data_IF_705184979649
#
_entry.id   IF_705184979649
#
_cell.length_a   1.000
_cell.length_b   1.000
_cell.length_c   1.000
_cell.angle_alpha   90.00
_cell.angle_beta   90.00
_cell.angle_gamma   90.00
#
_symmetry.space_group_name_H-M   'P 1'
#
loop_
_entity.id
_entity.type
_entity.pdbx_description
1 polymer ?
#
# COMPACT_ATOMS: atom_id res chain seq x y z
N UNK A 1 -26.95 12.65 3.55
CA UNK A 1 -26.62 10.63 3.42
C UNK A 1 -25.94 10.42 4.81
N UNK A 2 -26.67 9.41 5.26
CA UNK A 2 -25.97 8.22 6.06
C UNK A 2 -25.52 7.77 5.91
N UNK A 3 -24.37 7.28 6.00
CA UNK A 3 -23.15 5.63 5.75
C UNK A 3 -23.61 4.70 7.29
N UNK A 4 -24.05 3.62 7.18
CA UNK A 4 -23.88 2.50 7.72
C UNK A 4 -22.79 1.24 7.37
N UNK A 5 -22.23 1.14 8.44
CA UNK A 5 -21.43 0.28 8.51
C UNK A 5 -20.97 -1.12 9.51
N UNK A 6 -21.52 -2.08 8.19
CA UNK A 6 -21.10 -3.38 8.86
C UNK A 6 -19.99 -4.04 9.16
N UNK A 7 -19.38 -4.68 10.14
CA UNK A 7 -18.65 -5.67 10.35
C UNK A 7 -18.62 -6.64 10.25
N UNK A 8 -17.97 -7.45 8.96
CA UNK A 8 -18.58 -8.91 8.81
C UNK A 8 -17.69 -10.28 9.81
N UNK A 9 -16.60 -9.74 9.32
CA UNK A 9 -15.13 -10.69 10.03
C UNK A 9 -14.09 -9.54 10.54
N UNK A 10 -13.85 -10.01 12.15
CA UNK A 10 -12.88 -9.37 13.35
C UNK A 10 -12.08 -10.47 13.67
N UNK A 11 -10.97 -10.78 13.58
CA UNK A 11 -9.81 -11.17 14.42
C UNK A 11 -8.60 -11.96 13.30
N UNK A 12 -7.84 -12.83 14.60
CA UNK A 12 -7.21 -13.64 13.40
C UNK A 12 -7.74 -14.30 12.25
N UNK A 13 -6.92 -14.42 11.23
CA UNK A 13 -7.19 -15.52 9.93
C UNK A 13 -5.95 -15.11 9.06
N UNK A 14 -6.20 -15.23 7.84
CA UNK A 14 -5.93 -15.04 6.25
C UNK A 14 -6.70 -15.01 5.71
N UNK A 15 -5.77 -13.65 4.29
CA UNK A 15 -6.13 -13.69 3.31
C UNK A 15 -5.71 -14.03 2.28
N UNK A 16 -6.59 -14.65 1.22
CA UNK A 16 -5.89 -15.04 -0.02
C UNK A 16 -6.60 -14.01 -1.27
N UNK A 17 -5.79 -13.88 -1.99
CA UNK A 17 -6.20 -12.47 -3.31
C UNK A 17 -4.74 -12.72 -4.24
N UNK A 18 -5.55 -13.01 -5.59
CA UNK A 18 -4.84 -13.22 -6.62
C UNK A 18 -4.15 -14.91 -6.57
N UNK A 19 -4.25 -15.94 -6.21
CA UNK A 19 -3.80 -17.17 -5.55
C UNK A 19 -2.83 -16.70 -4.38
N UNK A 20 -2.39 -15.81 -3.76
CA UNK A 20 -1.13 -15.45 -2.85
C UNK A 20 -2.10 -15.24 -1.75
N UNK A 21 -1.91 -16.70 -0.76
CA UNK A 21 -2.29 -16.56 0.61
C UNK A 21 -1.23 -15.27 1.54
N UNK A 22 -1.51 -14.66 2.66
CA UNK A 22 -0.98 -13.72 3.04
C UNK A 22 -1.78 -13.68 4.73
N UNK A 23 -1.29 -13.82 5.82
CA UNK A 23 -1.89 -13.66 7.68
C UNK A 23 -1.54 -12.50 7.78
N UNK A 24 -2.15 -12.19 9.08
CA UNK A 24 -2.24 -10.43 9.60
C UNK A 24 -1.46 -10.85 10.77
N UNK A 25 -0.96 -9.69 11.10
CA UNK A 25 0.03 -9.18 12.72
C UNK A 25 -0.98 -8.65 13.71
N UNK A 26 -2.49 -8.09 12.93
CA UNK A 26 -2.80 -7.41 13.72
C UNK A 26 -4.31 -7.70 14.24
N UNK A 27 -4.37 -8.39 13.26
CA UNK A 27 -6.20 -8.63 12.96
C UNK A 27 -6.63 -8.12 11.76
N UNK A 28 -7.54 -9.13 11.37
CA UNK A 28 -8.00 -8.84 9.90
C UNK A 28 -9.37 -8.62 10.31
N UNK A 29 -9.73 -7.20 9.64
CA UNK A 29 -11.03 -6.48 9.41
C UNK A 29 -11.73 -6.18 8.14
N UNK A 30 -12.96 -7.03 7.99
CA UNK A 30 -13.40 -7.23 7.08
C UNK A 30 -15.15 -5.64 7.23
N UNK A 31 -15.37 -5.29 6.46
CA UNK A 31 -16.21 -4.37 6.55
C UNK A 31 -17.19 -4.00 5.08
N UNK A 32 -18.55 -3.55 5.02
CA UNK A 32 -19.37 -3.25 4.41
C UNK A 32 -20.28 -2.22 4.47
N UNK A 33 -19.39 -1.24 3.84
CA UNK A 33 -20.00 0.15 4.09
C UNK A 33 -21.44 0.29 3.24
N UNK A 34 -22.64 0.86 3.27
CA UNK A 34 -23.40 1.33 2.57
C UNK A 34 -23.88 2.42 2.68
N UNK A 35 -24.07 3.50 1.87
CA UNK A 35 -24.48 4.53 1.60
C UNK A 35 -25.93 4.37 1.00
N UNK A 36 -26.70 5.59 2.17
CA UNK A 36 -28.30 5.33 2.03
C UNK A 36 -28.88 6.87 1.66
N UNK A 37 -29.96 7.03 1.05
CA UNK A 37 -30.51 8.23 1.08
C UNK A 37 -31.93 8.21 1.54
N UNK A 38 -32.56 9.07 2.04
CA UNK A 38 -33.93 9.18 3.00
C UNK A 38 -34.71 9.52 1.98
N UNK A 39 -36.42 8.60 1.69
CA UNK A 39 -37.42 9.47 0.67
C UNK A 39 -38.03 10.50 1.42
N UNK A 40 -38.28 11.42 1.50
CA UNK A 40 -38.93 12.03 2.30
C UNK A 40 -40.48 11.60 1.78
N UNK A 41 -41.31 12.73 2.97
CA UNK A 41 -42.76 12.43 2.68
C UNK A 41 -43.22 13.88 3.29
N UNK A 42 -43.63 14.59 2.41
CA UNK A 42 -44.61 15.71 3.15
C UNK A 42 -45.26 15.62 3.91
N UNK A 43 -46.14 14.35 4.21
CA UNK A 43 -47.22 14.22 5.02
C UNK A 43 -46.69 13.33 6.25
N UNK A 44 -45.56 12.46 6.42
CA UNK A 44 -45.48 11.67 7.14
C UNK A 44 -43.20 11.46 7.59
N UNK A 45 -43.18 12.99 6.25
CA UNK A 45 -41.50 12.91 6.94
C UNK A 45 -40.95 12.04 6.18
N UNK A 46 -40.07 10.96 6.95
CA UNK A 46 -39.34 9.94 5.94
C UNK A 46 -39.84 9.32 5.74
N UNK A 47 -40.02 8.72 4.32
CA UNK A 47 -41.26 7.57 4.17
C UNK A 47 -40.21 6.15 4.33
N UNK A 48 -38.79 6.30 3.76
CA UNK A 48 -38.25 5.41 3.66
C UNK A 48 -36.60 5.82 3.55
N UNK A 49 -35.63 4.63 3.26
CA UNK A 49 -34.26 4.63 2.99
C UNK A 49 -33.96 3.93 1.74
N UNK A 50 -33.26 4.14 0.82
CA UNK A 50 -33.00 3.38 -0.18
C UNK A 50 -31.22 3.48 -0.25
N UNK A 51 -30.65 2.42 -0.30
CA UNK A 51 -29.34 2.02 -0.44
C UNK A 51 -29.01 2.64 -1.84
N UNK A 52 -27.87 3.67 -1.99
CA UNK A 52 -27.30 3.86 -2.89
C UNK A 52 -25.83 3.51 -3.36
N UNK A 53 -25.53 3.06 -2.55
CA UNK A 53 -24.03 2.25 -2.74
C UNK A 53 -23.25 1.13 -1.65
N UNK A 54 -22.88 0.41 -2.42
CA UNK A 54 -21.99 -0.48 -1.06
C UNK A 54 -20.59 -0.82 -1.35
N UNK A 55 -19.86 -0.38 -0.46
CA UNK A 55 -18.12 -0.97 -0.97
C UNK A 55 -17.73 -1.80 0.16
N UNK A 56 -17.01 -2.85 -0.27
CA UNK A 56 -16.34 -3.70 0.77
C UNK A 56 -15.10 -3.34 1.02
N UNK A 57 -14.34 -3.17 2.12
CA UNK A 57 -13.35 -2.91 2.70
C UNK A 57 -12.44 -4.16 3.67
N UNK A 58 -11.27 -4.30 3.33
CA UNK A 58 -10.47 -5.35 3.99
C UNK A 58 -9.01 -5.04 4.45
N UNK A 59 -9.13 -4.78 5.46
CA UNK A 59 -7.94 -3.97 6.14
C UNK A 59 -7.07 -4.97 6.79
N UNK A 60 -5.66 -5.14 6.60
CA UNK A 60 -4.78 -6.44 7.66
C UNK A 60 -3.89 -5.70 7.24
N UNK A 61 -2.84 -5.88 8.29
CA UNK A 61 -1.23 -6.13 7.95
C UNK A 61 -0.66 -7.34 7.52
N UNK A 62 -0.05 -7.37 6.79
CA UNK A 62 0.30 -8.31 6.06
C UNK A 62 2.01 -9.03 6.69
N UNK A 63 1.48 -10.29 6.27
CA UNK A 63 3.07 -10.85 7.76
C UNK A 63 3.20 -12.46 7.00
N UNK A 64 4.38 -12.66 6.92
CA UNK A 64 4.09 -14.22 5.75
C UNK A 64 6.20 -13.90 5.66
N UNK A 65 6.28 -15.38 4.55
CA UNK A 65 7.45 -15.20 4.22
C UNK A 65 7.51 -14.00 2.92
N UNK A 66 8.72 -13.32 2.49
CA UNK A 66 9.09 -13.14 1.33
C UNK A 66 9.00 -14.05 0.75
N UNK A 67 8.64 -12.95 -0.45
CA UNK A 67 8.47 -13.87 -1.89
C UNK A 67 7.83 -13.09 -3.13
N UNK A 68 8.32 -13.10 -4.48
CA UNK A 68 8.21 -12.08 -5.11
C UNK A 68 6.64 -12.38 -5.21
N UNK A 69 5.85 -13.90 -5.19
CA UNK A 69 4.32 -13.30 -5.21
C UNK A 69 3.74 -12.83 -4.67
N UNK A 70 4.43 -12.66 -3.30
CA UNK A 70 3.64 -11.84 -2.48
C UNK A 70 3.96 -10.32 -2.75
N UNK A 71 5.07 -9.95 -2.80
CA UNK A 71 5.52 -8.71 -2.99
C UNK A 71 5.17 -7.84 -4.59
N UNK A 72 4.33 -9.10 -5.56
CA UNK A 72 3.50 -8.32 -6.96
C UNK A 72 2.11 -8.30 -6.43
N UNK A 73 1.49 -8.84 -5.53
CA UNK A 73 0.37 -8.30 -4.93
C UNK A 73 0.20 -7.01 -3.84
N UNK A 74 0.94 -6.71 -3.24
CA UNK A 74 1.50 -5.66 -2.36
C UNK A 74 1.71 -4.42 -3.18
N UNK A 75 2.45 -4.79 -4.30
CA UNK A 75 3.40 -3.85 -4.87
C UNK A 75 3.04 -4.11 -6.80
N UNK A 76 2.01 -4.03 -6.90
CA UNK A 76 1.54 -4.76 -8.28
C UNK A 76 2.23 -3.61 -9.38
N UNK A 77 2.67 -4.43 -10.70
CA UNK A 77 3.02 -3.23 -11.76
C UNK A 77 2.35 -2.06 -12.12
N UNK A 78 1.00 -2.00 -11.92
CA UNK A 78 0.24 -0.96 -12.18
C UNK A 78 0.78 0.20 -10.93
N UNK A 79 1.55 0.03 -10.18
CA UNK A 79 1.64 1.13 -8.75
C UNK A 79 3.08 1.24 -9.59
N UNK A 80 4.01 0.43 -10.05
CA UNK A 80 5.23 0.58 -10.45
C UNK A 80 5.53 1.55 -11.72
N UNK A 81 4.68 0.82 -12.42
CA UNK A 81 4.40 2.08 -14.14
C UNK A 81 3.47 2.84 -13.94
N UNK A 82 2.85 3.99 -13.30
CA UNK A 82 1.62 4.61 -13.43
C UNK A 82 0.82 5.35 -14.61
N UNK A 83 0.28 4.32 -14.81
CA UNK A 83 -0.94 4.83 -15.90
C UNK A 83 -1.71 5.76 -15.62
N UNK A 84 -1.97 6.91 -15.80
CA UNK A 84 -3.00 8.31 -15.07
C UNK A 84 -4.09 7.87 -16.51
N UNK A 85 -5.50 7.48 -15.39
CA UNK A 85 -6.81 7.46 -15.79
C UNK A 85 -6.96 5.55 -16.24
N UNK A 86 -6.17 4.98 -15.99
CA UNK A 86 -6.07 3.12 -15.79
C UNK A 86 -7.35 3.10 -14.83
N UNK A 87 -8.30 2.19 -15.25
CA UNK A 87 -9.04 1.63 -14.64
C UNK A 87 -8.62 0.33 -13.57
N UNK A 88 -8.92 0.62 -12.19
CA UNK A 88 -7.93 -0.29 -11.07
C UNK A 88 -8.60 -1.70 -11.33
N UNK A 89 -10.12 -1.76 -11.40
CA UNK A 89 -10.92 -2.94 -11.38
C UNK A 89 -10.67 -3.19 -12.41
N UNK A 90 -10.99 -2.80 -13.50
CA UNK A 90 -10.93 -3.21 -14.97
C UNK A 90 -9.80 -4.30 -15.57
N UNK A 91 -8.44 -4.23 -14.47
CA UNK A 91 -7.43 -4.94 -15.05
C UNK A 91 -6.14 -5.71 -14.01
N UNK A 92 -7.38 -5.18 -12.57
CA UNK A 92 -6.15 -5.92 -11.51
C UNK A 92 -6.88 -6.32 -10.04
N UNK A 93 -8.42 -6.37 -10.50
CA UNK A 93 -9.58 -7.01 -9.66
C UNK A 93 -9.35 -8.71 -9.46
N UNK A 94 -9.74 -9.26 -8.52
CA UNK A 94 -9.50 -10.53 -8.07
C UNK A 94 -10.36 -11.12 -7.11
N UNK A 95 -11.00 -12.31 -7.10
CA UNK A 95 -11.71 -12.80 -6.04
C UNK A 95 -10.87 -12.16 -4.49
N UNK A 96 -11.60 -12.13 -3.43
CA UNK A 96 -10.59 -11.80 -2.23
C UNK A 96 -11.23 -12.92 -1.54
N UNK A 97 -10.53 -13.28 -0.48
CA UNK A 97 -11.34 -14.68 0.43
C UNK A 97 -10.33 -13.83 1.68
N UNK A 98 -10.95 -14.04 2.45
CA UNK A 98 -10.80 -13.48 4.03
C UNK A 98 -11.23 -14.91 4.58
N UNK A 99 -10.25 -15.82 5.62
CA UNK A 99 -10.76 -16.87 5.90
C UNK A 99 -10.28 -16.75 7.32
N UNK A 100 -11.08 -16.76 8.41
CA UNK A 100 -11.01 -16.18 9.97
C UNK A 100 -10.98 -18.25 10.62
N UNK A 101 -10.06 -17.71 11.83
CA UNK A 101 -10.25 -18.80 12.34
C UNK A 101 -10.95 -19.21 13.85
N UNK A 102 -12.32 -18.51 13.20
CA UNK A 102 -13.50 -18.35 14.08
C UNK A 102 -14.49 -19.32 13.59
N UNK A 103 -13.70 -19.92 11.65
CA UNK A 103 -14.60 -21.19 10.74
C UNK A 103 -15.25 -20.18 10.33
N UNK A 104 -15.07 -19.21 9.52
CA UNK A 104 -15.94 -18.37 8.57
C UNK A 104 -15.19 -17.86 7.96
N UNK A 105 -15.81 -17.94 6.49
CA UNK A 105 -14.96 -17.48 4.75
C UNK A 105 -15.93 -16.69 4.48
N UNK A 106 -15.34 -15.49 3.96
CA UNK A 106 -16.00 -14.18 3.23
C UNK A 106 -14.90 -14.15 1.86
N UNK A 107 -15.88 -14.18 0.82
CA UNK A 107 -15.35 -13.85 -0.22
C UNK A 107 -15.96 -13.43 -0.82
N UNK A 108 -15.33 -12.12 -1.12
CA UNK A 108 -15.33 -11.06 -2.39
C UNK A 108 -15.36 -11.44 -3.47
N UNK A 109 -16.48 -10.91 -4.71
CA UNK A 109 -16.06 -11.45 -5.74
C UNK A 109 -15.08 -10.89 -6.57
N UNK A 110 -14.98 -9.71 -6.54
CA UNK A 110 -13.83 -8.68 -7.40
C UNK A 110 -13.76 -7.68 -6.46
N UNK A 111 -12.10 -7.11 -5.93
CA UNK A 111 -11.52 -6.84 -5.07
C UNK A 111 -10.53 -5.90 -5.72
N UNK A 112 -9.53 -5.30 -5.20
CA UNK A 112 -8.39 -4.43 -5.82
C UNK A 112 -7.36 -3.89 -4.54
N UNK A 113 -6.25 -3.47 -4.51
CA UNK A 113 -5.63 -3.41 -3.47
C UNK A 113 -5.55 -1.58 -3.57
N UNK A 114 -6.38 -1.12 -2.58
CA UNK A 114 -6.36 0.30 -2.70
C UNK A 114 -5.48 0.97 -1.87
N UNK A 115 -4.98 0.53 -0.94
CA UNK A 115 -3.83 0.91 -0.39
C UNK A 115 -2.75 -0.04 -0.02
N UNK A 116 -1.42 0.70 -0.46
CA UNK A 116 -0.33 -0.28 -0.22
C UNK A 116 0.10 -0.11 1.38
N UNK A 117 0.74 -1.44 1.49
CA UNK A 117 1.81 -1.27 2.71
C UNK A 117 2.49 -0.24 2.64
N UNK A 118 3.12 0.44 3.91
CA UNK A 118 4.74 0.84 4.20
C UNK A 118 5.48 -0.14 4.25
N UNK A 119 6.25 0.02 3.70
CA UNK A 119 7.62 -0.99 3.90
C UNK A 119 8.74 -0.35 5.21
N UNK A 120 8.41 -0.96 6.12
CA UNK A 120 9.89 -0.29 7.40
C UNK A 120 10.94 -1.20 7.34
N UNK A 121 11.88 -0.73 7.13
CA UNK A 121 13.15 -1.75 6.95
C UNK A 121 13.79 -1.20 8.49
N UNK A 122 13.65 -2.01 9.29
CA UNK A 122 14.51 -0.90 10.56
C UNK A 122 15.74 -2.71 10.72
N UNK A 123 16.72 -2.38 11.49
CA UNK A 123 17.83 -3.65 11.83
C UNK A 123 17.51 -4.43 12.05
N UNK A 124 16.03 -4.49 13.01
CA UNK A 124 15.41 -5.65 13.87
C UNK A 124 14.88 -5.97 13.23
N UNK A 125 13.96 -5.94 12.28
CA UNK A 125 12.77 -6.56 11.22
C UNK A 125 12.33 -5.80 10.58
N UNK A 126 12.36 -6.18 9.27
CA UNK A 126 11.37 -5.87 7.89
C UNK A 126 9.62 -5.88 8.52
N UNK A 127 9.26 -5.04 8.29
CA UNK A 127 7.72 -5.28 9.04
C UNK A 127 6.84 -4.22 7.51
N UNK A 128 5.43 -5.02 7.22
CA UNK A 128 4.75 -3.99 6.51
C UNK A 128 3.74 -3.41 7.05
N UNK A 129 3.11 -1.94 6.49
CA UNK A 129 2.33 -1.26 7.14
C UNK A 129 0.68 -1.84 6.90
N UNK A 130 -0.43 -1.07 7.34
CA UNK A 130 -1.44 -1.40 6.81
C UNK A 130 -1.83 -1.83 5.82
N UNK A 131 -1.94 -2.68 4.97
CA UNK A 131 -2.82 -2.87 3.66
C UNK A 131 -4.32 -2.55 3.52
N UNK A 132 -5.03 -2.24 2.65
CA UNK A 132 -6.63 -2.38 2.59
C UNK A 132 -6.66 -2.60 1.04
N UNK A 133 -7.67 -3.75 0.79
CA UNK A 133 -8.20 -3.82 -0.38
C UNK A 133 -9.73 -3.20 -0.04
N UNK A 134 -10.39 -2.81 -1.18
CA UNK A 134 -11.58 -2.26 -1.51
C UNK A 134 -12.44 -3.36 -2.70
N UNK A 135 -13.62 -3.45 -1.83
CA UNK A 135 -14.45 -4.94 -3.44
C UNK A 135 -15.76 -3.92 -3.63
N UNK A 136 -16.19 -4.01 -4.47
CA UNK A 136 -17.13 -3.78 -5.35
C UNK A 136 -18.15 -4.74 -5.59
N UNK A 137 -19.18 -4.12 -6.78
CA UNK A 137 -19.79 -5.15 -7.24
C UNK A 137 -19.38 -5.65 -8.64
N UNK A 138 -19.14 -7.45 -8.39
CA UNK A 138 -18.81 -7.51 -9.63
C UNK A 138 -19.00 -7.61 -11.14
N UNK A 139 -18.19 -7.18 -11.83
CA UNK A 139 -18.17 -7.13 -13.20
C UNK A 139 -19.31 -7.45 -13.86
N UNK A 140 -20.33 -7.81 -14.75
CA UNK A 140 -21.12 -7.68 -14.99
C UNK A 140 -22.39 -8.55 -13.99
N UNK A 141 -22.87 -7.88 -12.72
CA UNK A 141 -23.52 -8.20 -11.80
C UNK A 141 -24.55 -7.01 -11.49
N UNK A 142 -25.58 -7.41 -11.11
CA UNK A 142 -26.66 -6.29 -10.96
C UNK A 142 -26.35 -6.34 -9.57
N UNK A 143 -26.77 -5.01 -8.78
CA UNK A 143 -26.76 -5.13 -7.47
C UNK A 143 -27.81 -5.91 -7.01
N UNK A 144 -28.63 -6.51 -7.25
CA UNK A 144 -29.86 -7.39 -6.74
C UNK A 144 -29.77 -9.01 -7.37
N UNK A 145 -28.79 -9.06 -7.72
CA UNK A 145 -28.04 -10.59 -8.17
C UNK A 145 -27.62 -10.90 -7.06
N UNK A 146 -28.26 -12.26 -6.97
CA UNK A 146 -27.71 -13.33 -5.34
C UNK A 146 -26.46 -13.29 -5.74
N UNK A 147 -25.57 -13.54 -4.50
CA UNK A 147 -24.47 -13.03 -4.38
C UNK A 147 -23.56 -12.01 -5.36
N UNK A 148 -24.28 -10.93 -5.86
CA UNK A 148 -23.29 -9.97 -6.57
C UNK A 148 -22.38 -9.63 -5.92
N UNK A 149 -21.84 -9.50 -5.03
CA UNK A 149 -21.05 -8.61 -4.47
C UNK A 149 -20.40 -9.76 -3.16
N UNK A 150 -20.47 -9.96 -2.19
CA UNK A 150 -19.60 -11.26 -1.44
C UNK A 150 -20.86 -12.53 -1.15
N UNK A 151 -19.76 -13.59 -0.79
CA UNK A 151 -20.57 -14.55 -0.04
C UNK A 151 -19.98 -14.87 1.35
N UNK A 152 -20.88 -15.28 2.52
CA UNK A 152 -20.38 -16.01 3.24
C UNK A 152 -20.67 -17.71 3.58
N UNK A 153 -19.48 -17.90 3.95
CA UNK A 153 -19.78 -19.20 4.71
C UNK A 153 -19.22 -20.18 5.27
N UNK A 154 -19.74 -21.13 6.41
CA UNK A 154 -19.09 -21.87 7.56
C UNK A 154 -17.81 -22.54 6.63
N UNK A 155 -16.55 -22.55 7.34
CA UNK A 155 -15.55 -23.05 7.03
C UNK A 155 -14.72 -23.45 7.63
N UNK A 156 -13.73 -24.63 7.97
CA UNK A 156 -12.64 -24.95 8.93
C UNK A 156 -11.30 -23.85 8.49
N UNK A 157 -10.82 -23.90 9.12
CA UNK A 157 -9.88 -22.86 8.95
C UNK A 157 -8.72 -23.87 9.04
N UNK A 158 -7.58 -24.39 7.95
CA UNK A 158 -6.72 -25.42 7.70
C UNK A 158 -5.89 -24.93 7.35
N UNK A 159 -5.47 -23.03 7.41
CA UNK A 159 -4.13 -22.67 6.75
C UNK A 159 -2.88 -23.14 7.64
N UNK A 160 -2.94 -23.06 8.69
CA UNK A 160 -1.72 -23.46 9.78
C UNK A 160 -1.47 -22.41 10.16
N UNK A 161 0.21 -22.21 10.93
CA UNK A 161 0.63 -20.68 11.54
C UNK A 161 1.12 -20.10 10.47
N UNK A 162 1.15 -18.91 10.43
CA UNK A 162 1.72 -17.92 9.68
C UNK A 162 3.14 -18.61 9.73
N UNK A 163 4.51 -18.65 8.90
CA UNK A 163 5.92 -18.89 8.99
C UNK A 163 6.61 -17.85 9.99
N UNK A 164 7.11 -18.56 10.31
CA UNK A 164 8.04 -17.75 11.62
C UNK A 164 9.34 -17.01 11.05
N UNK A 165 9.60 -17.40 9.70
CA UNK A 165 11.36 -17.04 8.88
C UNK A 165 10.53 -15.96 7.94
N UNK A 166 11.60 -14.79 7.72
CA UNK A 166 11.34 -14.75 6.34
C UNK A 166 11.17 -12.13 6.70
N UNK A 167 11.00 -12.41 8.22
CA UNK A 167 11.11 -10.90 8.43
C UNK A 167 12.14 -10.44 9.91
N UNK A 168 12.83 -11.25 9.68
CA UNK A 168 14.30 -11.77 10.62
C UNK A 168 15.19 -10.53 10.48
N UNK A 169 15.90 -9.49 11.48
CA UNK A 169 16.54 -8.56 11.24
C UNK A 169 17.47 -8.34 9.85
N UNK A 170 17.67 -7.51 9.43
CA UNK A 170 18.78 -7.40 8.46
C UNK A 170 19.19 -6.00 8.57
N UNK A 171 20.47 -6.09 7.87
CA UNK A 171 21.26 -4.85 7.72
C UNK A 171 20.70 -4.02 6.28
N UNK A 172 20.35 -3.04 6.21
CA UNK A 172 19.43 -2.07 5.16
C UNK A 172 20.73 -0.87 5.07
N UNK A 173 21.31 -0.98 3.58
CA UNK A 173 21.88 0.64 3.46
C UNK A 173 21.33 0.67 2.22
N UNK A 174 21.66 2.29 2.12
CA UNK A 174 21.28 3.14 1.06
C UNK A 174 22.05 3.48 0.29
N UNK A 175 21.87 3.86 -0.94
CA UNK A 175 22.70 4.71 -2.12
C UNK A 175 21.74 5.43 -2.72
N UNK A 176 22.56 6.73 -3.19
CA UNK A 176 22.11 7.88 -4.03
C UNK A 176 23.15 8.35 -4.43
N UNK A 177 22.91 8.20 -6.29
CA UNK A 177 24.31 8.64 -6.69
C UNK A 177 25.67 8.04 -6.10
N UNK A 178 26.15 9.22 -5.39
CA UNK A 178 27.47 8.81 -5.15
C UNK A 178 27.52 8.72 -3.21
N UNK A 179 25.98 9.61 -2.69
CA UNK A 179 26.25 9.03 -1.49
C UNK A 179 25.52 7.53 -1.20
N UNK A 180 26.58 7.16 0.31
CA UNK A 180 25.99 5.78 0.67
C UNK A 180 25.69 6.13 1.75
N UNK A 181 24.48 5.48 2.28
CA UNK A 181 23.79 5.65 3.34
C UNK A 181 24.30 4.34 4.41
N UNK A 182 25.47 3.65 4.69
CA UNK A 182 25.04 2.29 5.45
C UNK A 182 24.18 2.16 6.94
N UNK A 183 24.49 3.15 7.51
CA UNK A 183 23.55 3.13 8.79
C UNK A 183 22.26 3.90 8.96
N UNK A 184 21.61 3.57 9.22
CA UNK A 184 20.33 5.19 10.31
C UNK A 184 19.91 4.64 11.38
N UNK A 185 19.50 5.45 12.54
CA UNK A 185 18.93 5.36 13.35
C UNK A 185 17.94 4.21 13.58
N UNK A 186 16.86 4.25 12.98
CA UNK A 186 15.73 3.91 13.01
C UNK A 186 15.18 3.02 11.78
N UNK A 187 16.28 2.85 10.86
CA UNK A 187 16.09 2.46 9.85
C UNK A 187 15.35 3.36 8.43
N UNK A 188 14.64 2.30 7.26
CA UNK A 188 13.76 2.92 6.70
C UNK A 188 12.57 3.17 6.84
N UNK A 189 11.75 4.09 6.17
CA UNK A 189 10.50 4.05 5.88
C UNK A 189 10.56 4.66 4.64
N UNK A 190 9.52 3.05 3.55
CA UNK A 190 9.14 3.24 2.52
C UNK A 190 7.49 3.41 2.39
N UNK A 191 6.89 4.50 1.39
CA UNK A 191 5.95 4.82 1.60
C UNK A 191 5.05 5.26 0.27
N UNK A 192 4.44 4.08 0.05
CA UNK A 192 3.78 4.14 -1.98
C UNK A 192 2.04 4.14 -1.45
N UNK A 193 1.94 5.71 -2.05
CA UNK A 193 0.28 6.13 -1.97
C UNK A 193 -0.18 6.22 -3.09
N UNK A 194 -1.18 5.61 -3.70
CA UNK A 194 -2.05 5.47 -5.05
C UNK A 194 -2.83 6.42 -4.99
N UNK A 195 -3.36 7.79 -5.37
CA UNK A 195 -4.45 8.25 -5.61
C UNK A 195 -5.58 8.38 -6.45
N UNK A 196 -6.61 7.33 -6.08
CA UNK A 196 -7.87 6.68 -6.40
C UNK A 196 -8.72 7.54 -6.51
N UNK A 197 -9.50 7.86 -7.70
CA UNK A 197 -10.62 8.68 -7.41
C UNK A 197 -11.76 7.58 -7.89
N UNK A 198 -12.81 7.42 -7.57
CA UNK A 198 -14.29 6.57 -7.78
C UNK A 198 -14.69 6.93 -8.75
N UNK A 199 -15.13 6.22 -9.53
CA UNK A 199 -16.15 6.30 -10.67
C UNK A 199 -17.48 5.38 -10.34
N UNK A 200 -18.80 6.79 -10.34
CA UNK A 200 -19.82 5.75 -10.09
C UNK A 200 -20.94 5.96 -11.00
N UNK A 201 -21.79 5.71 -10.87
CA UNK A 201 -22.97 5.03 -11.98
C UNK A 201 -24.30 5.63 -10.96
N UNK A 202 -25.35 5.84 -11.76
CA UNK A 202 -26.87 6.26 -10.76
C UNK A 202 -27.51 4.65 -10.09
N UNK A 203 -27.48 3.98 -11.44
CA UNK A 203 -27.90 2.72 -10.90
C UNK A 203 -27.03 1.87 -9.94
N UNK A 204 -25.89 2.03 -10.07
CA UNK A 204 -24.92 0.61 -9.39
C UNK A 204 -24.06 1.24 -8.20
N UNK A 205 -24.23 2.35 -8.18
CA UNK A 205 -23.20 2.94 -7.11
C UNK A 205 -21.71 3.39 -7.67
N UNK A 206 -20.90 3.10 -6.76
CA UNK A 206 -19.54 2.74 -7.06
C UNK A 206 -18.90 1.55 -7.83
N UNK A 207 -18.39 1.59 -8.89
CA UNK A 207 -18.35 0.42 -9.85
C UNK A 207 -16.48 0.44 -10.53
N UNK A 208 -15.69 1.22 -10.02
CA UNK A 208 -14.35 1.64 -10.28
C UNK A 208 -13.80 2.46 -9.92
N UNK A 209 -12.57 2.17 -10.00
CA UNK A 209 -11.28 3.68 -9.14
C UNK A 209 -10.71 3.78 -10.29
N UNK A 210 -10.61 5.01 -10.57
CA UNK A 210 -9.36 5.71 -11.48
C UNK A 210 -7.98 6.01 -11.21
N UNK A 211 -6.50 5.56 -11.57
CA UNK A 211 -5.83 5.88 -11.12
C UNK A 211 -5.08 7.53 -11.69
N UNK A 212 -5.40 8.12 -10.47
CA UNK A 212 -5.10 9.47 -10.32
C UNK A 212 -3.46 9.99 -9.80
N UNK A 213 -2.93 8.98 -9.72
CA UNK A 213 -1.15 9.21 -9.79
C UNK A 213 -1.00 8.12 -8.39
N UNK A 214 0.64 7.70 -8.40
CA UNK A 214 0.92 7.36 -6.87
C UNK A 214 2.38 8.22 -6.72
N UNK A 215 2.29 8.55 -5.29
CA UNK A 215 3.20 9.22 -4.86
C UNK A 215 4.66 8.18 -3.84
N UNK A 216 5.48 8.11 -4.12
CA UNK A 216 6.14 7.29 -3.65
C UNK A 216 7.55 8.51 -2.82
N UNK A 217 7.54 7.71 -1.39
CA UNK A 217 8.63 8.55 -0.85
C UNK A 217 9.47 7.29 0.47
N UNK A 218 10.75 7.78 0.34
CA UNK A 218 11.40 6.94 1.46
C UNK A 218 11.91 8.17 2.59
N UNK A 219 12.02 7.63 3.70
CA UNK A 219 12.67 8.34 4.95
C UNK A 219 13.53 7.53 5.87
N UNK A 220 14.78 8.32 6.38
CA UNK A 220 15.48 7.55 7.08
C UNK A 220 16.46 8.65 8.11
N UNK A 221 16.73 8.39 8.79
CA UNK A 221 17.31 8.98 9.78
C UNK A 221 19.29 8.59 9.67
N UNK A 222 19.76 9.18 9.23
CA UNK A 222 21.11 8.28 8.28
C UNK A 222 22.40 8.38 9.66
N UNK A 223 23.15 7.52 10.02
CA UNK A 223 24.26 7.42 11.03
C UNK A 223 25.47 7.88 10.06
N UNK A 224 26.66 8.19 10.75
CA UNK A 224 27.85 8.72 10.07
C UNK A 224 28.47 9.25 8.79
N UNK A 225 27.84 9.48 8.69
CA UNK A 225 27.87 10.51 7.37
C UNK A 225 28.58 11.80 7.88
N UNK A 226 29.00 11.82 6.84
CA UNK A 226 30.30 13.61 6.95
C UNK A 226 29.65 14.48 6.75
N UNK A 227 29.92 15.72 7.06
CA UNK A 227 29.16 17.04 6.24
C UNK A 227 29.12 17.56 5.02
N UNK A 228 30.43 16.96 4.29
CA UNK A 228 30.18 17.05 2.94
C UNK A 228 29.53 15.66 2.12
N UNK A 229 29.17 14.97 2.48
CA UNK A 229 28.24 13.91 2.65
C UNK A 229 26.63 14.55 2.46
N UNK A 230 26.54 15.01 3.52
CA UNK A 230 24.89 15.47 4.21
C UNK A 230 24.89 16.90 3.16
N UNK A 231 25.88 17.53 2.63
CA UNK A 231 25.79 18.92 1.95
C UNK A 231 25.37 18.96 0.86
N UNK A 232 26.27 17.68 0.29
CA UNK A 232 26.35 17.01 -1.20
C UNK A 232 24.70 16.55 -1.51
N UNK A 233 24.11 15.93 -0.52
CA UNK A 233 23.07 15.38 -0.73
C UNK A 233 21.71 16.38 -1.16
N UNK A 234 22.37 17.48 -0.59
CA UNK A 234 20.91 18.42 -0.82
C UNK A 234 20.91 19.01 -1.76
N UNK A 235 19.34 19.23 -2.31
CA UNK A 235 19.41 19.80 -3.84
C UNK A 235 19.54 21.51 -4.11
N UNK A 236 20.52 21.56 -4.27
CA UNK A 236 21.21 23.03 -5.12
C UNK A 236 19.78 23.46 -5.73
N UNK A 237 19.12 24.40 -5.39
CA UNK A 237 18.07 24.81 -5.88
C UNK A 237 18.80 26.22 -6.85
N UNK A 238 18.18 26.26 -8.14
CA UNK A 238 18.94 27.35 -9.23
C UNK A 238 18.28 28.58 -9.07
N UNK A 239 17.07 27.96 -8.88
CA UNK A 239 15.89 29.34 -8.51
C UNK A 239 14.64 28.84 -8.63
N UNK A 240 13.47 29.69 -8.30
CA UNK A 240 11.71 29.43 -8.33
C UNK A 240 12.06 28.73 -9.24
N UNK A 241 10.81 27.75 -9.67
CA UNK A 241 10.50 27.14 -10.42
C UNK A 241 11.43 26.27 -10.76
N UNK A 242 12.59 25.82 -10.78
CA UNK A 242 13.11 24.60 -10.89
C UNK A 242 12.85 23.63 -11.29
N UNK A 243 13.36 22.66 -12.00
CA UNK A 243 13.20 20.90 -11.64
C UNK A 243 13.64 20.18 -10.29
N UNK A 244 13.18 19.72 -9.79
CA UNK A 244 13.63 19.01 -9.12
C UNK A 244 13.90 17.20 -9.43
N UNK A 245 13.01 17.37 -10.57
CA UNK A 245 13.52 15.75 -10.69
C UNK A 245 15.32 15.36 -10.72
N UNK A 246 15.43 14.17 -10.13
CA UNK A 246 16.59 13.41 -9.51
C UNK A 246 17.28 13.13 -10.69
N UNK A 247 18.60 12.90 -11.33
CA UNK A 247 19.54 11.66 -12.14
C UNK A 247 19.62 10.39 -11.63
N UNK A 248 19.28 10.60 -9.88
CA UNK A 248 19.84 9.02 -9.56
C UNK A 248 18.59 8.02 -9.04
N UNK A 249 18.89 7.10 -9.24
CA UNK A 249 18.11 6.35 -8.06
C UNK A 249 18.56 6.12 -6.76
N UNK A 250 17.40 6.22 -5.94
CA UNK A 250 17.74 5.91 -4.09
C UNK A 250 17.51 4.15 -3.91
N UNK A 251 18.88 3.44 -3.62
CA UNK A 251 18.44 1.80 -3.81
C UNK A 251 19.15 1.23 -2.37
N UNK A 252 17.32 1.14 -1.43
CA UNK A 252 17.76 0.74 -0.18
C UNK A 252 17.92 -1.09 -0.54
N UNK A 253 19.02 -1.92 -0.05
CA UNK A 253 19.27 -3.21 -0.49
C UNK A 253 19.45 -3.46 1.04
N UNK A 254 18.50 -4.44 1.43
CA UNK A 254 18.60 -5.74 2.38
C UNK A 254 20.04 -6.40 2.17
N UNK A 255 20.48 -6.87 3.27
CA UNK A 255 21.75 -8.24 3.29
C UNK A 255 20.48 -9.68 2.99
N UNK A 256 19.10 -9.62 3.40
CA UNK A 256 18.37 -10.66 3.46
C UNK A 256 17.61 -10.56 1.87
N UNK A 257 18.44 -10.14 0.73
CA UNK A 257 17.67 -9.96 -0.75
C UNK A 257 16.70 -9.31 -0.83
N UNK A 258 15.91 -8.20 0.32
CA UNK A 258 15.05 -7.56 -0.44
C UNK A 258 15.79 -6.22 -0.71
N UNK A 259 15.15 -5.75 -2.24
CA UNK A 259 15.82 -4.60 -2.71
C UNK A 259 14.48 -3.57 -2.67
N UNK A 260 14.75 -2.39 -3.13
CA UNK A 260 13.70 -0.95 -2.58
C UNK A 260 14.11 -0.15 -3.53
N UNK A 261 13.95 0.43 -5.22
CA UNK A 261 14.43 1.48 -5.35
C UNK A 261 13.61 2.17 -5.95
N UNK A 262 13.89 3.33 -5.78
CA UNK A 262 13.04 4.86 -5.62
C UNK A 262 13.87 5.27 -6.65
N UNK A 263 12.96 5.72 -8.59
CA UNK A 263 13.61 6.02 -9.76
C UNK A 263 13.84 7.65 -9.58
N UNK A 264 14.42 8.02 -10.37
CA UNK A 264 15.21 9.11 -10.53
C UNK A 264 14.71 10.42 -8.89
N UNK A 265 15.07 9.77 -7.80
CA UNK A 265 15.02 9.94 -6.65
C UNK A 265 15.75 12.01 -6.62
N UNK A 266 14.71 12.37 -5.44
CA UNK A 266 14.88 13.33 -4.73
C UNK A 266 15.06 13.82 -3.50
N UNK A 267 16.39 14.60 -3.17
CA UNK A 267 15.62 14.22 -1.39
C UNK A 267 15.32 15.88 -1.05
N UNK A 268 14.34 15.53 -0.52
CA UNK A 268 12.98 17.00 -0.50
C UNK A 268 13.64 17.53 1.05
N UNK A 269 13.71 16.69 2.11
CA UNK A 269 13.64 17.29 3.15
C UNK A 269 15.10 16.74 4.23
N UNK A 270 15.81 17.49 4.93
CA UNK A 270 16.72 17.01 5.71
C UNK A 270 17.16 18.62 6.54
N UNK A 271 16.50 18.39 7.57
CA UNK A 271 16.99 19.27 8.86
C UNK A 271 18.72 19.24 8.84
N UNK A 272 19.41 19.93 9.35
CA UNK A 272 20.51 20.12 9.44
C UNK A 272 20.89 20.66 11.21
N UNK A 273 20.75 19.38 11.47
CA UNK A 273 21.12 19.55 13.59
C UNK A 273 22.40 20.43 13.41
N UNK A 274 22.98 21.32 14.17
CA UNK A 274 24.18 22.14 14.39
C UNK A 274 24.40 21.55 16.37
N UNK A 275 24.83 20.16 16.11
CA UNK A 275 25.45 19.64 17.71
C UNK A 275 26.41 21.05 17.70
N UNK A 276 27.22 21.29 19.21
CA UNK A 276 28.36 21.86 19.70
C UNK A 276 29.60 21.32 18.89
N UNK A 277 29.27 20.05 18.89
CA UNK A 277 30.72 19.21 18.08
C UNK A 277 30.94 18.76 16.89
N UNK A 278 29.50 18.53 16.24
CA UNK A 278 29.58 18.13 14.56
C UNK A 278 27.83 18.43 14.58
N UNK A 279 28.26 18.51 12.85
CA UNK A 279 26.69 18.84 12.20
C UNK A 279 26.43 17.10 12.19
N UNK A 280 24.73 16.52 12.24
CA UNK A 280 24.03 15.81 12.04
C UNK A 280 22.97 15.78 11.09
N UNK A 281 23.12 15.08 10.38
CA UNK A 281 21.48 14.61 9.43
C UNK A 281 20.74 14.67 10.59
N UNK A 282 19.69 15.42 10.31
CA UNK A 282 18.16 14.91 10.85
C UNK A 282 17.68 13.50 9.71
N UNK A 283 16.30 13.71 9.97
CA UNK A 283 15.30 13.07 8.65
C UNK A 283 15.80 13.37 6.98
N UNK A 284 16.45 12.23 6.41
CA UNK A 284 16.37 12.60 4.84
C UNK A 284 15.12 12.32 4.46
N UNK A 285 13.96 12.88 3.85
CA UNK A 285 13.10 12.47 2.93
C UNK A 285 13.83 12.28 1.55
N UNK A 286 13.22 11.60 0.64
CA UNK A 286 13.42 11.05 -0.32
C UNK A 286 12.12 11.33 -1.16
N UNK A 287 11.81 11.70 -2.25
CA UNK A 287 10.97 11.34 -3.49
C UNK A 287 10.80 11.30 -4.84
N UNK A 288 10.23 10.21 -5.33
CA UNK A 288 11.01 9.38 -6.85
C UNK A 288 9.91 10.06 -7.61
N UNK A 289 10.72 9.92 -9.24
CA UNK A 289 9.88 10.47 -10.29
C UNK A 289 10.09 9.75 -11.25
N UNK A 290 9.13 9.55 -12.35
CA UNK A 290 9.00 8.53 -13.18
C UNK A 290 10.24 8.50 -14.05
N UNK A 291 10.83 7.96 -14.09
CA UNK A 291 11.71 7.00 -15.10
C UNK A 291 11.65 7.39 -16.43
N UNK A 292 11.54 8.42 -17.35
CA UNK A 292 11.23 8.56 -18.65
C UNK A 292 11.52 7.09 -19.70
N UNK A 293 12.52 6.77 -19.57
CA UNK A 293 13.21 5.58 -20.11
C UNK A 293 12.17 4.29 -19.52
N UNK A 294 12.25 4.35 -19.00
CA UNK A 294 11.12 2.81 -18.68
C UNK A 294 9.74 2.94 -18.18
N UNK A 295 9.25 4.27 -17.97
CA UNK A 295 8.37 4.56 -16.98
C UNK A 295 8.11 3.83 -15.91
N UNK A 296 9.31 3.52 -14.90
CA UNK A 296 9.03 3.55 -14.11
C UNK A 296 9.14 4.50 -13.11
N UNK A 297 8.69 4.23 -11.83
CA UNK A 297 8.31 5.08 -10.44
C UNK A 297 9.13 5.05 -9.65
N UNK A 298 8.79 2.80 -9.07
CA UNK A 298 10.09 2.31 -8.21
C UNK A 298 9.66 1.08 -8.47
N UNK A 299 11.07 0.54 -7.84
CA UNK A 299 10.20 -1.39 -7.74
C UNK A 299 11.18 -1.84 -6.53
N UNK A 300 10.44 -2.80 -6.19
CA UNK A 300 10.52 -3.72 -4.83
C UNK A 300 10.51 -5.16 -5.15
N UNK A 301 11.79 -5.86 -5.57
CA UNK A 301 12.38 -6.75 -5.56
C UNK A 301 12.69 -7.80 -4.46
N UNK A 302 12.77 -9.05 -4.45
CA UNK A 302 12.85 -10.04 -3.56
C UNK A 302 14.51 -10.94 -4.43
N UNK A 303 15.26 -11.14 -3.94
CA UNK A 303 15.83 -12.49 -4.33
C UNK A 303 16.13 -13.28 -3.14
N UNK A 304 15.85 -14.48 -3.04
CA UNK A 304 16.11 -15.49 -1.95
C UNK A 304 17.71 -15.38 -2.18
N UNK A 305 18.53 -15.21 -0.28
CA UNK A 305 19.95 -15.43 -0.05
C UNK A 305 20.12 -16.51 -0.41
N UNK A 306 21.28 -17.12 -1.37
CA UNK A 306 21.73 -18.12 -1.09
C UNK A 306 22.09 -18.91 0.02
#
# INVERSE_FOLDING_TARGET
MGTTRQSIIRGPGSVTFGGVTFYDASGITAEVDSSTSDVPSSMSGKLDTIKTDQVGKVSLTPVGNLSEALLAVLFPDWLKTPEIGRSVFGSADAPLVVHSRAGQKLTFLAAALTKCPDILLSPVKTAFGQAEFTALLANGKLPTDANSFYTVAAATYDLGEPPRSGLSGFHYAGTFGSLSIPDTVDGWTVSIAPRLDPVATDSQGTIDYTLGGVDVTAKCTPLGLSESQILAALPVLSGRGASLAGANDLVIAATGGLTVTLKKATVVTGPLNWGTTMLRAGELGFTAHIDVEDGKLFDVEYTDPA
#
